data_IF_152640224013
#
_entry.id   IF_152640224013
#
_cell.length_a   1.000
_cell.length_b   1.000
_cell.length_c   1.000
_cell.angle_alpha   90.00
_cell.angle_beta   90.00
_cell.angle_gamma   90.00
#
_symmetry.space_group_name_H-M   'P 1'
#
loop_
_entity.id
_entity.type
_entity.pdbx_description
1 polymer ?
#
# COMPACT_ATOMS: atom_id res chain seq x y z
N UNK A 1 -12.75 10.90 21.16
CA UNK A 1 -13.08 9.16 20.40
C UNK A 1 -12.80 9.55 19.01
N UNK A 2 -12.00 8.90 18.32
CA UNK A 2 -11.71 8.46 16.62
C UNK A 2 -12.85 8.24 16.12
N UNK A 3 -13.75 8.62 15.44
CA UNK A 3 -14.73 7.94 14.46
C UNK A 3 -14.48 7.29 13.17
N UNK A 4 -14.42 6.39 12.74
CA UNK A 4 -13.96 5.97 11.35
C UNK A 4 -15.29 6.69 10.38
N UNK A 5 -14.67 6.88 9.32
CA UNK A 5 -15.57 7.80 8.48
C UNK A 5 -15.95 6.27 7.53
N UNK A 6 -17.32 5.97 7.36
CA UNK A 6 -17.82 4.65 6.59
C UNK A 6 -17.10 4.30 5.16
N UNK A 7 -17.35 3.05 4.70
CA UNK A 7 -16.87 2.66 3.43
C UNK A 7 -18.32 3.01 3.03
N UNK A 8 -18.10 3.41 1.52
CA UNK A 8 -18.87 3.49 0.33
C UNK A 8 -19.51 1.86 -0.18
N UNK A 9 -18.62 0.85 0.20
CA UNK A 9 -18.13 -0.16 -1.08
C UNK A 9 -17.93 -1.24 0.56
N UNK A 10 -18.36 -2.23 -0.17
CA UNK A 10 -17.68 -3.75 0.62
C UNK A 10 -16.74 -4.40 -0.19
N UNK A 11 -15.48 -4.09 -0.22
CA UNK A 11 -14.48 -4.74 -1.32
C UNK A 11 -14.51 -6.35 -0.73
N UNK A 12 -15.28 -6.47 0.17
CA UNK A 12 -14.92 -8.19 0.55
C UNK A 12 -16.33 -8.92 -0.21
N UNK A 13 -16.89 -8.26 -0.69
CA UNK A 13 -17.68 -8.86 -1.93
C UNK A 13 -17.56 -8.58 -3.26
N UNK A 14 -17.44 -9.80 -3.67
CA UNK A 14 -16.93 -9.95 -5.41
C UNK A 14 -18.02 -8.73 -6.10
N UNK A 15 -19.17 -8.49 -6.00
CA UNK A 15 -19.89 -8.14 -6.66
C UNK A 15 -19.84 -6.19 -6.41
N UNK A 16 -18.83 -5.88 -5.42
CA UNK A 16 -18.87 -4.92 -5.31
C UNK A 16 -17.02 -4.57 -6.35
N UNK A 17 -16.15 -5.95 -5.29
CA UNK A 17 -14.52 -5.33 -5.96
C UNK A 17 -14.22 -5.61 -7.20
N UNK A 18 -14.87 -6.63 -8.42
CA UNK A 18 -14.72 -6.53 -9.57
C UNK A 18 -15.05 -4.95 -10.46
N UNK A 19 -16.35 -4.68 -10.13
CA UNK A 19 -16.29 -3.17 -10.62
C UNK A 19 -15.64 -2.42 -10.59
N UNK A 20 -14.93 -2.36 -9.23
CA UNK A 20 -13.99 -1.64 -8.76
C UNK A 20 -12.70 -1.64 -9.29
N UNK A 21 -12.34 -2.76 -9.45
CA UNK A 21 -11.18 -3.65 -9.77
C UNK A 21 -11.11 -2.77 -11.47
N UNK A 22 -11.97 -3.14 -12.23
CA UNK A 22 -12.20 -2.96 -13.89
C UNK A 22 -11.91 -1.95 -14.10
N UNK A 23 -12.67 -0.44 -12.77
CA UNK A 23 -12.48 0.91 -13.30
C UNK A 23 -11.34 1.32 -12.67
N UNK A 24 -10.55 1.22 -11.85
CA UNK A 24 -9.58 1.74 -10.91
C UNK A 24 -8.80 2.29 -11.33
N UNK A 25 -7.80 1.51 -12.77
CA UNK A 25 -6.80 2.25 -13.57
C UNK A 25 -7.05 3.04 -14.17
N UNK A 26 -8.58 2.97 -15.29
CA UNK A 26 -8.71 4.37 -15.69
C UNK A 26 -9.31 5.88 -14.81
N UNK A 27 -9.46 5.32 -13.53
CA UNK A 27 -9.90 6.76 -12.47
C UNK A 27 -8.67 7.17 -12.29
N UNK A 28 -7.55 6.54 -12.16
CA UNK A 28 -6.00 7.10 -11.89
C UNK A 28 -4.99 7.08 -12.94
N UNK A 29 -4.92 8.01 -14.22
CA UNK A 29 -4.05 7.11 -15.29
C UNK A 29 -2.41 8.05 -15.28
N UNK A 30 -2.58 8.56 -13.24
CA UNK A 30 -1.14 8.60 -13.12
C UNK A 30 -0.10 7.34 -12.62
N UNK A 31 -1.22 6.48 -12.25
CA UNK A 31 -0.41 5.10 -11.64
C UNK A 31 0.40 4.57 -12.12
N UNK A 32 0.77 4.52 -13.58
CA UNK A 32 1.95 3.36 -14.51
C UNK A 32 2.86 4.70 -13.58
N UNK A 33 3.06 5.82 -13.72
CA UNK A 33 4.28 6.85 -13.20
C UNK A 33 4.76 6.59 -11.94
N UNK A 34 3.68 6.43 -11.28
CA UNK A 34 3.75 5.97 -9.74
C UNK A 34 4.31 4.71 -9.30
N UNK A 35 3.48 3.16 -10.21
CA UNK A 35 4.33 2.72 -10.38
C UNK A 35 6.09 2.46 -10.51
N UNK A 36 6.30 3.03 -11.70
CA UNK A 36 8.03 3.37 -11.87
C UNK A 36 8.57 3.77 -10.72
N UNK A 37 8.17 4.51 -9.84
CA UNK A 37 8.58 5.13 -8.96
C UNK A 37 8.71 4.32 -7.98
N UNK A 38 7.86 3.36 -7.65
CA UNK A 38 7.90 2.24 -6.60
C UNK A 38 9.11 1.21 -6.84
N UNK A 39 9.01 1.16 -8.51
CA UNK A 39 10.21 0.11 -9.20
C UNK A 39 11.81 0.21 -9.19
N UNK A 40 11.53 1.69 -9.48
CA UNK A 40 13.02 2.46 -8.86
C UNK A 40 13.52 2.22 -7.59
N UNK A 41 12.90 2.68 -6.23
CA UNK A 41 13.03 2.52 -5.01
C UNK A 41 12.98 1.00 -4.35
N UNK A 42 12.36 -0.40 -4.94
CA UNK A 42 12.57 -1.35 -4.54
C UNK A 42 13.93 -1.96 -5.42
N UNK A 43 13.85 -1.34 -6.66
CA UNK A 43 15.37 -1.54 -7.12
C UNK A 43 15.84 -3.14 -7.97
N UNK A 44 17.05 -3.15 -8.43
CA UNK A 44 16.99 -4.51 -8.82
C UNK A 44 17.35 -5.75 -7.78
N UNK A 45 17.53 -6.96 -8.46
CA UNK A 45 17.99 -8.19 -7.58
C UNK A 45 16.86 -8.51 -6.48
N UNK A 46 17.40 -9.83 -6.30
CA UNK A 46 16.56 -10.37 -4.81
C UNK A 46 15.99 -9.75 -3.96
N UNK A 47 14.99 -9.27 -3.60
CA UNK A 47 14.54 -8.76 -2.74
C UNK A 47 13.31 -9.16 -1.92
N UNK A 48 12.90 -9.23 -0.80
CA UNK A 48 11.92 -9.50 0.18
C UNK A 48 10.91 -8.40 0.14
N UNK A 49 9.80 -8.46 -0.52
CA UNK A 49 8.70 -7.51 -0.29
C UNK A 49 7.42 -7.53 0.10
N UNK A 50 6.97 -7.21 1.31
CA UNK A 50 5.29 -7.03 2.03
C UNK A 50 4.62 -6.01 0.99
N UNK A 51 3.39 -6.18 0.61
CA UNK A 51 2.47 -5.20 -0.15
C UNK A 51 1.08 -5.21 0.64
N UNK A 52 1.06 -4.03 1.48
CA UNK A 52 -0.02 -3.73 2.53
C UNK A 52 -0.90 -3.38 1.59
N UNK A 53 -2.54 -4.02 1.68
CA UNK A 53 -3.59 -3.60 1.17
C UNK A 53 -3.36 -3.47 -0.54
N UNK A 54 -3.14 -5.21 -1.10
CA UNK A 54 -2.11 -5.57 -2.32
C UNK A 54 -3.37 -5.67 -3.51
N UNK A 55 -4.78 -5.25 -2.67
CA UNK A 55 -5.92 -5.09 -3.79
C UNK A 55 -5.84 -6.30 -4.94
N UNK A 56 -6.33 -5.61 -6.50
CA UNK A 56 -6.19 -6.62 -7.19
C UNK A 56 -5.19 -6.55 -7.96
N UNK A 57 -4.02 -6.34 -7.16
CA UNK A 57 -2.54 -6.82 -7.45
C UNK A 57 -2.07 -6.22 -8.91
N UNK A 58 -2.26 -5.14 -8.86
CA UNK A 58 -1.93 -4.11 -10.09
C UNK A 58 -0.51 -3.35 -9.75
N UNK A 59 -0.14 -3.27 -8.59
CA UNK A 59 1.41 -3.05 -8.00
C UNK A 59 2.41 -4.07 -8.26
N UNK A 60 1.84 -5.38 -7.93
CA UNK A 60 2.26 -6.40 -7.31
C UNK A 60 3.11 -7.01 -9.18
N UNK A 61 1.57 -6.87 -10.25
CA UNK A 61 1.93 -7.24 -11.68
C UNK A 61 3.10 -6.90 -12.35
N UNK A 62 3.49 -4.81 -11.72
CA UNK A 62 4.57 -4.35 -12.07
C UNK A 62 5.55 -4.44 -11.92
N UNK A 63 6.13 -4.47 -10.38
CA UNK A 63 6.49 -4.93 -9.40
C UNK A 63 7.67 -6.15 -9.99
N UNK A 64 6.58 -7.18 -10.13
CA UNK A 64 7.30 -8.77 -10.52
C UNK A 64 7.76 -8.80 -11.81
N UNK A 65 7.06 -7.75 -12.54
CA UNK A 65 7.84 -7.36 -14.08
C UNK A 65 8.88 -6.92 -14.71
N UNK A 66 9.21 -6.14 -13.57
CA UNK A 66 10.02 -4.84 -13.57
C UNK A 66 11.16 -5.57 -12.80
N UNK A 67 11.05 -6.42 -11.94
CA UNK A 67 12.18 -7.56 -10.88
C UNK A 67 11.49 -8.74 -10.92
N UNK A 68 11.86 -9.82 -11.77
CA UNK A 68 11.89 -11.29 -11.34
C UNK A 68 12.18 -11.81 -10.26
N UNK A 69 13.13 -11.28 -9.42
CA UNK A 69 13.82 -12.03 -8.78
C UNK A 69 13.20 -11.40 -7.24
N UNK A 70 12.00 -11.06 -7.26
CA UNK A 70 11.50 -10.46 -6.23
C UNK A 70 10.56 -11.70 -5.07
N UNK A 71 10.97 -11.99 -4.02
CA UNK A 71 9.67 -13.00 -3.01
C UNK A 71 8.40 -11.84 -2.60
N UNK A 72 7.41 -12.10 -3.09
CA UNK A 72 6.64 -11.20 -3.05
C UNK A 72 5.14 -11.65 -2.04
N UNK A 73 4.91 -11.25 -0.94
CA UNK A 73 3.89 -11.14 0.17
C UNK A 73 2.85 -10.00 -0.17
N UNK A 74 1.70 -10.63 -0.55
CA UNK A 74 0.62 -9.63 -1.10
C UNK A 74 -0.56 -9.70 0.30
N UNK A 75 -0.54 -8.64 1.13
CA UNK A 75 -1.43 -8.64 2.22
C UNK A 75 -2.86 -7.78 2.02
N UNK A 76 -4.04 -8.77 2.03
CA UNK A 76 -5.38 -7.74 1.98
C UNK A 76 -6.65 -8.02 3.15
N UNK A 77 -6.88 -7.58 3.36
CA UNK A 77 -8.33 -7.89 4.16
C UNK A 77 -9.36 -8.53 3.31
N UNK A 78 -9.32 -8.71 2.02
CA UNK A 78 -10.38 -9.08 1.44
C UNK A 78 -9.73 -10.26 -0.04
N UNK A 79 -10.48 -11.64 0.39
CA UNK A 79 -9.91 -12.55 -0.69
C UNK A 79 -10.85 -12.31 -2.12
N UNK A 80 -11.66 -11.33 -2.10
CA UNK A 80 -12.20 -11.29 -3.38
C UNK A 80 -11.20 -10.41 -4.20
N UNK A 81 -10.58 -9.77 -3.08
CA UNK A 81 -9.47 -8.72 -3.71
C UNK A 81 -8.19 -9.75 -4.32
N UNK A 82 -7.76 -10.92 -3.34
CA UNK A 82 -6.77 -11.87 -3.77
C UNK A 82 -6.88 -12.85 -4.82
N UNK A 83 -8.61 -12.95 -4.93
CA UNK A 83 -8.93 -13.99 -6.56
C UNK A 83 -8.70 -13.38 -7.76
N UNK A 84 -8.93 -11.73 -7.86
CA UNK A 84 -8.84 -10.43 -8.83
C UNK A 84 -7.32 -10.69 -8.82
N UNK A 85 -6.83 -10.71 -7.95
CA UNK A 85 -5.29 -10.68 -8.22
C UNK A 85 -4.37 -11.54 -9.12
N UNK A 86 -4.87 -12.64 -8.44
CA UNK A 86 -4.60 -14.13 -8.99
C UNK A 86 -5.01 -14.29 -10.91
N UNK A 87 -6.22 -13.83 -10.79
CA UNK A 87 -6.52 -13.73 -12.31
C UNK A 87 -5.69 -12.89 -12.92
N UNK A 88 -5.49 -11.71 -12.38
CA UNK A 88 -4.32 -10.58 -13.13
C UNK A 88 -3.05 -11.00 -13.10
N UNK A 89 -2.35 -11.69 -11.94
CA UNK A 89 -1.31 -12.07 -12.39
C UNK A 89 -0.94 -13.22 -13.16
N UNK A 90 -1.65 -14.09 -13.31
CA UNK A 90 -1.82 -15.11 -14.18
C UNK A 90 -0.88 -16.13 -13.59
N UNK A 91 0.41 -16.35 -14.41
CA UNK A 91 1.33 -17.69 -14.21
C UNK A 91 2.31 -16.65 -13.00
N UNK A 92 2.49 -15.70 -13.03
CA UNK A 92 2.87 -14.78 -11.78
C UNK A 92 2.33 -14.88 -10.08
N UNK A 93 1.11 -15.57 -10.38
CA UNK A 93 0.31 -15.55 -8.99
C UNK A 93 1.02 -16.49 -8.32
N UNK A 94 2.11 -17.76 -9.07
CA UNK A 94 2.60 -19.08 -7.79
C UNK A 94 3.56 -18.00 -7.74
N UNK A 95 4.18 -17.14 -7.67
CA UNK A 95 5.09 -16.44 -6.80
C UNK A 95 5.19 -15.27 -6.18
N UNK A 96 3.37 -15.38 -5.54
CA UNK A 96 3.18 -14.23 -4.73
C UNK A 96 2.45 -15.22 -3.35
N UNK A 97 2.87 -14.87 -2.32
CA UNK A 97 2.09 -15.57 -0.96
C UNK A 97 1.05 -14.32 -0.34
N UNK A 98 -0.46 -14.57 -1.16
CA UNK A 98 -1.50 -13.96 -0.69
C UNK A 98 -1.71 -14.69 0.91
N UNK A 99 -1.76 -13.19 1.35
CA UNK A 99 -2.35 -13.15 3.06
C UNK A 99 -3.43 -12.42 3.47
N UNK A 100 -4.50 -13.28 3.89
CA UNK A 100 -5.92 -12.35 3.89
C UNK A 100 -5.95 -12.31 5.72
N UNK A 101 -5.37 -10.49 5.80
CA UNK A 101 -5.73 -10.27 7.38
C UNK A 101 -5.59 -8.45 6.80
N UNK A 102 -6.09 -8.00 8.26
CA UNK A 102 -6.82 -6.83 8.28
C UNK A 102 -5.80 -6.32 8.80
N UNK A 103 -4.95 -4.97 8.37
CA UNK A 103 -3.65 -4.15 8.95
C UNK A 103 -4.48 -3.47 9.93
N UNK A 104 -6.16 -3.25 10.35
CA UNK A 104 -6.83 -2.96 11.24
C UNK A 104 -6.56 -3.79 12.30
N UNK A 105 -6.49 -5.10 12.30
CA UNK A 105 -6.32 -5.93 13.62
C UNK A 105 -4.63 -5.72 14.30
N UNK A 106 -4.88 -5.45 15.06
CA UNK A 106 -3.14 -5.93 15.98
C UNK A 106 -2.70 -6.86 15.58
N UNK A 107 -2.90 -8.51 15.63
CA UNK A 107 -2.24 -9.22 14.91
C UNK A 107 -1.85 -9.78 13.92
N UNK A 108 -2.29 -8.45 12.44
CA UNK A 108 -1.76 -8.51 11.40
C UNK A 108 -0.64 -8.80 11.21
N UNK A 109 0.27 -8.51 12.02
CA UNK A 109 2.02 -8.83 11.74
C UNK A 109 2.45 -10.22 12.26
N UNK A 110 1.61 -10.84 12.61
CA UNK A 110 2.10 -12.35 13.73
C UNK A 110 2.78 -13.00 12.41
N UNK A 111 4.16 -13.31 12.54
CA UNK A 111 5.08 -14.36 11.80
C UNK A 111 5.46 -13.88 10.35
N UNK A 112 5.29 -12.34 10.25
CA UNK A 112 5.71 -11.60 9.41
C UNK A 112 7.01 -10.97 9.62
N UNK A 113 7.97 -11.25 8.48
CA UNK A 113 8.91 -10.20 9.01
C UNK A 113 10.29 -11.58 8.51
N UNK A 114 11.61 -10.52 8.09
CA UNK A 114 11.91 -9.50 7.69
C UNK A 114 11.81 -9.26 6.44
N UNK A 115 11.24 -7.91 5.83
CA UNK A 115 11.31 -7.44 4.66
C UNK A 115 12.38 -6.40 4.09
N UNK A 116 12.54 -6.71 2.96
CA UNK A 116 13.55 -5.95 2.78
C UNK A 116 12.77 -4.17 2.13
N UNK A 117 12.11 -4.83 1.72
CA UNK A 117 10.75 -3.37 1.41
C UNK A 117 9.39 -3.82 1.95
N UNK A 118 8.79 -3.13 2.67
CA UNK A 118 7.33 -2.65 2.41
C UNK A 118 6.70 -1.78 1.84
N UNK A 119 5.79 -1.83 1.06
CA UNK A 119 5.13 -1.13 0.48
C UNK A 119 3.36 -0.75 0.51
N UNK A 120 3.05 0.25 0.56
CA UNK A 120 1.51 0.58 0.38
C UNK A 120 1.20 1.60 -0.96
N UNK A 121 -0.17 0.87 -1.34
CA UNK A 121 -0.07 2.26 -2.15
C UNK A 121 -1.80 2.22 -2.39
N UNK A 122 -2.18 3.62 -1.93
CA UNK A 122 -3.54 3.85 -1.84
C UNK A 122 -4.43 2.73 -0.98
N UNK A 123 -3.47 2.37 0.19
CA UNK A 123 -4.32 1.90 0.62
C UNK A 123 -4.55 2.14 2.96
N UNK A 124 -3.73 2.86 3.26
CA UNK A 124 -3.43 3.57 4.29
C UNK A 124 -5.32 4.59 4.77
N UNK A 125 -5.51 5.36 3.36
CA UNK A 125 -6.96 5.45 4.02
C UNK A 125 -8.01 4.67 4.30
N UNK A 126 -8.01 3.21 3.95
CA UNK A 126 -8.65 2.45 4.84
C UNK A 126 -8.59 2.09 5.70
N UNK A 127 -7.68 2.53 7.02
CA UNK A 127 -8.18 2.50 8.64
C UNK A 127 -9.01 3.52 8.44
N UNK A 128 -9.45 4.03 7.27
CA UNK A 128 -11.14 4.71 7.76
C UNK A 128 -10.90 6.03 8.62
N UNK A 129 -9.49 6.51 9.40
CA UNK A 129 -9.42 7.62 9.85
C UNK A 129 -8.01 7.61 9.58
N UNK A 130 -7.18 9.10 9.60
CA UNK A 130 -5.73 9.90 9.48
C UNK A 130 -5.01 9.15 10.64
N UNK A 131 -6.28 9.20 11.90
CA UNK A 131 -5.30 9.30 12.83
C UNK A 131 -4.79 8.04 13.35
N UNK A 132 -5.25 7.32 12.59
CA UNK A 132 -4.38 5.15 12.91
C UNK A 132 -3.38 5.10 12.19
N UNK A 133 -3.30 6.38 11.21
CA UNK A 133 -2.28 5.97 10.40
C UNK A 133 -0.41 5.71 11.08
N UNK A 134 -0.10 6.78 12.41
CA UNK A 134 0.97 6.24 12.83
C UNK A 134 0.81 5.12 13.52
N UNK A 135 0.07 4.28 14.03
CA UNK A 135 0.50 3.28 14.46
C UNK A 135 0.48 2.42 13.32
N UNK A 136 -0.27 2.10 12.61
CA UNK A 136 0.10 1.45 10.90
C UNK A 136 1.45 1.56 11.21
N UNK A 137 1.86 2.75 10.68
CA UNK A 137 3.51 3.01 10.59
C UNK A 137 4.46 2.03 11.63
N UNK A 138 3.98 2.80 12.79
CA UNK A 138 5.18 1.69 14.35
C UNK A 138 5.13 -0.11 14.10
N UNK A 139 3.65 -0.24 13.51
CA UNK A 139 3.72 -1.69 13.43
C UNK A 139 4.66 -2.35 12.10
N UNK A 140 4.92 -1.45 11.22
CA UNK A 140 5.57 -1.67 9.83
C UNK A 140 6.72 -1.61 10.40
N UNK A 141 7.71 -0.54 10.79
CA UNK A 141 8.77 -0.74 11.12
C UNK A 141 9.64 -2.18 11.93
N UNK A 142 9.06 -2.72 13.03
CA UNK A 142 9.87 -4.15 13.15
C UNK A 142 9.70 -5.35 11.60
N UNK A 143 8.77 -4.76 11.01
CA UNK A 143 8.84 -6.06 9.75
C UNK A 143 9.83 -5.77 9.03
N UNK A 144 10.52 -4.37 8.90
CA UNK A 144 11.82 -4.33 7.94
C UNK A 144 13.53 -4.90 8.88
N UNK A 145 13.90 -5.14 7.69
CA UNK A 145 15.45 -5.94 7.52
C UNK A 145 16.21 -4.90 7.76
N UNK A 146 17.39 -4.73 8.11
CA UNK A 146 18.40 -4.32 8.57
C UNK A 146 18.48 -3.24 6.74
N UNK A 147 18.50 -2.05 7.12
CA UNK A 147 18.50 -1.21 5.88
C UNK A 147 17.43 -1.28 4.84
N UNK A 148 16.63 -1.87 5.33
CA UNK A 148 15.42 -1.73 4.52
C UNK A 148 14.61 -0.98 4.69
N UNK A 149 13.29 -0.26 3.89
CA UNK A 149 12.88 0.42 3.59
C UNK A 149 11.28 0.68 3.73
N UNK A 150 10.52 1.58 3.92
CA UNK A 150 8.86 1.37 4.09
C UNK A 150 8.90 2.60 3.40
N UNK A 151 7.70 2.39 1.33
CA UNK A 151 7.20 3.11 0.71
C UNK A 151 5.78 3.38 0.93
N UNK A 152 5.53 4.46 0.92
CA UNK A 152 4.20 4.38 1.32
C UNK A 152 3.47 5.65 0.04
N UNK A 153 2.33 5.25 -0.91
CA UNK A 153 1.46 6.26 -1.76
C UNK A 153 0.36 5.99 -1.27
N UNK A 154 -0.06 7.65 -1.11
CA UNK A 154 -1.58 7.74 -0.79
C UNK A 154 -2.32 8.84 -1.00
N UNK A 155 -3.61 8.93 -1.24
CA UNK A 155 -4.04 10.69 -1.47
C UNK A 155 -4.03 11.34 -0.66
N UNK A 156 -3.55 12.42 -0.53
CA UNK A 156 -3.04 13.65 0.00
C UNK A 156 -4.53 14.80 -0.02
N UNK A 157 -4.59 15.57 1.69
CA UNK A 157 -5.41 16.54 1.05
C UNK A 157 -5.04 17.47 1.03
N UNK A 158 -5.77 18.40 0.40
CA UNK A 158 -5.28 19.92 -0.08
C UNK A 158 -5.78 19.79 -1.74
N UNK A 159 -4.99 21.17 -2.32
CA UNK A 159 -4.79 21.33 -3.74
C UNK A 159 -4.82 20.30 -4.47
N UNK A 160 -5.21 20.11 -5.62
CA UNK A 160 -4.70 18.92 -6.38
C UNK A 160 -4.93 17.74 -6.01
N UNK A 161 -5.50 17.37 -4.34
CA UNK A 161 -5.58 16.54 -3.50
C UNK A 161 -7.57 16.05 -3.16
N UNK A 162 -7.61 15.26 -2.22
CA UNK A 162 -8.92 14.93 -2.02
C UNK A 162 -9.17 16.15 -0.84
N UNK A 163 -10.69 16.08 -0.36
CA UNK A 163 -10.99 17.35 0.17
C UNK A 163 -11.35 16.49 2.07
N UNK A 164 -11.46 15.30 1.95
CA UNK A 164 -11.90 14.81 3.26
C UNK A 164 -10.61 14.70 4.19
N UNK A 165 -11.31 15.89 5.13
CA UNK A 165 -9.87 15.96 6.16
C UNK A 165 -9.95 14.77 7.45
N UNK A 166 -10.87 14.00 7.50
CA UNK A 166 -10.47 12.71 8.51
C UNK A 166 -9.85 11.84 7.58
N UNK A 167 -10.31 11.51 6.35
CA UNK A 167 -9.66 10.38 6.27
C UNK A 167 -7.78 10.52 5.43
N UNK A 168 -7.87 11.98 4.98
CA UNK A 168 -6.56 11.86 4.48
C UNK A 168 -5.73 13.20 4.69
N UNK A 169 -4.77 12.82 4.76
CA UNK A 169 -3.53 14.06 5.60
C UNK A 169 -3.01 14.78 4.63
N UNK A 170 -2.49 16.23 4.36
CA UNK A 170 -1.24 16.24 3.93
C UNK A 170 -0.29 16.09 3.63
N UNK A 171 -0.12 16.52 2.66
CA UNK A 171 1.84 15.57 1.93
C UNK A 171 2.71 15.96 3.32
N UNK A 172 2.72 16.71 3.82
CA UNK A 172 3.44 17.47 5.28
C UNK A 172 2.79 16.10 6.29
N UNK A 173 1.51 16.28 6.59
CA UNK A 173 1.12 14.94 7.49
C UNK A 173 1.33 13.83 7.15
N UNK A 174 1.31 13.03 6.16
CA UNK A 174 1.61 11.82 5.82
C UNK A 174 3.14 11.69 6.41
N UNK A 175 4.41 12.70 5.75
CA UNK A 175 5.67 12.54 6.53
C UNK A 175 5.32 12.47 7.87
N UNK A 176 4.99 13.32 8.35
CA UNK A 176 4.63 13.83 10.26
C UNK A 176 4.19 12.39 10.74
N UNK A 177 3.22 11.55 9.57
CA UNK A 177 2.70 10.78 10.62
C UNK A 177 3.55 9.43 10.55
N UNK A 178 4.85 9.19 9.57
CA UNK A 178 5.14 8.29 9.24
C UNK A 178 6.80 8.45 10.80
N UNK A 179 7.32 10.24 10.87
CA UNK A 179 8.18 9.87 11.76
C UNK A 179 7.57 10.04 13.09
N UNK A 180 6.15 9.79 13.33
CA UNK A 180 5.40 9.40 14.85
C UNK A 180 5.61 8.26 14.60
N UNK A 181 5.58 7.05 13.53
CA UNK A 181 5.54 5.40 13.36
C UNK A 181 7.30 5.07 13.85
N UNK A 182 7.98 5.74 14.07
CA UNK A 182 9.25 6.00 14.44
C UNK A 182 10.34 5.43 13.74
N UNK A 183 10.35 6.24 12.14
CA UNK A 183 10.99 6.19 11.12
C UNK A 183 12.20 7.55 11.28
N UNK A 184 13.32 7.25 11.24
CA UNK A 184 14.24 8.40 11.26
C UNK A 184 14.24 9.23 10.27
N UNK A 185 13.84 8.74 9.11
CA UNK A 185 13.71 9.37 7.85
C UNK A 185 12.71 9.18 6.86
N UNK A 186 12.30 10.73 6.49
CA UNK A 186 11.26 10.68 5.37
C UNK A 186 11.59 11.48 4.30
N UNK A 187 11.59 10.82 3.07
CA UNK A 187 12.18 11.33 1.99
C UNK A 187 10.71 11.68 1.32
N UNK A 188 10.47 12.10 0.62
CA UNK A 188 9.21 12.55 -0.70
C UNK A 188 9.98 12.23 -2.33
N UNK A 189 8.93 11.20 -2.76
CA UNK A 189 9.84 10.39 -3.79
C UNK A 189 9.10 11.01 -4.60
N UNK A 190 7.76 11.47 -4.59
CA UNK A 190 6.97 12.15 -5.71
C UNK A 190 5.42 12.73 -4.96
N UNK A 191 4.97 13.79 -5.76
CA UNK A 191 3.68 13.96 -5.60
C UNK A 191 3.36 14.16 -6.77
N UNK A 192 1.96 13.71 -7.52
CA UNK A 192 1.26 13.86 -8.64
C UNK A 192 0.34 13.14 -8.64
N UNK A 193 -0.97 13.56 -9.25
CA UNK A 193 -2.32 13.30 -9.76
C UNK A 193 -3.16 13.25 -8.30
N UNK A 194 -2.81 14.04 -7.37
CA UNK A 194 -3.41 13.69 -5.92
C UNK A 194 -2.97 12.73 -5.07
N UNK A 195 -2.07 11.81 -4.95
CA UNK A 195 -0.84 11.13 -4.92
C UNK A 195 0.01 11.45 -4.46
N UNK A 196 1.01 10.81 -3.10
CA UNK A 196 2.26 11.27 -2.57
C UNK A 196 2.77 10.00 -2.40
N UNK A 197 3.81 10.03 -2.61
CA UNK A 197 4.76 8.73 -2.25
C UNK A 197 6.06 9.45 -1.44
N UNK A 198 6.47 8.32 -0.44
CA UNK A 198 7.11 8.41 1.02
C UNK A 198 7.93 7.30 0.80
N UNK A 199 9.66 7.87 1.10
CA UNK A 199 10.28 6.46 1.13
C UNK A 199 10.54 6.61 3.22
N UNK A 200 10.60 5.95 3.23
CA UNK A 200 10.87 6.16 5.34
C UNK A 200 11.75 5.14 5.51
N UNK A 201 12.88 5.23 6.28
CA UNK A 201 13.43 4.72 7.10
C UNK A 201 14.12 4.69 8.59
#
# INVERSE_FOLDING_TARGET
MTIDVPSPIDLRLMEDARPWAETALARRPVRPEIFDAFAREVGAGPRRVLELGSGPGFLAEHLLRANPGLDYVALDFSGAMHQLAAESLGERAARVVFVERSFREPAWVEGLGPFDVVVTNQAVHELRHKDYAAALHAQVRPLLAPGGCYLVCDHFLGEGGLSNDQLYMTVAGQREALLRGGFASVDEVMVKGGLALHRAQ
#
